data_IF_892750442809
#
_entry.id   IF_892750442809
#
_cell.length_a   1.000
_cell.length_b   1.000
_cell.length_c   1.000
_cell.angle_alpha   90.00
_cell.angle_beta   90.00
_cell.angle_gamma   90.00
#
_symmetry.space_group_name_H-M   'P 1'
#
loop_
_entity.id
_entity.type
_entity.pdbx_description
1 polymer ?
#
# COMPACT_ATOMS: atom_id res chain seq x y z
N UNK A 1 9.97 2.03 32.56
CA UNK A 1 8.56 2.74 32.12
C UNK A 1 7.74 1.85 30.83
N UNK A 2 6.54 1.67 31.25
CA UNK A 2 5.65 1.01 30.06
C UNK A 2 4.86 2.31 29.51
N UNK A 3 4.80 2.31 28.03
CA UNK A 3 4.38 3.17 27.39
C UNK A 3 3.19 2.16 26.41
N UNK A 4 1.60 2.84 26.42
CA UNK A 4 0.60 2.33 25.56
C UNK A 4 -0.05 3.99 25.02
N UNK A 5 0.45 3.60 23.69
CA UNK A 5 0.35 4.25 22.59
C UNK A 5 -1.14 3.93 21.83
N UNK A 6 -2.04 4.59 21.37
CA UNK A 6 -2.94 4.11 19.86
C UNK A 6 -2.82 5.58 19.46
N UNK A 7 -3.44 4.94 17.67
CA UNK A 7 -4.09 5.79 16.81
C UNK A 7 -4.87 5.33 16.40
N UNK A 8 -5.75 6.12 15.35
CA UNK A 8 -6.92 5.19 15.08
C UNK A 8 -6.36 5.70 13.37
N UNK A 9 -6.66 4.66 12.37
CA UNK A 9 -6.48 4.74 11.23
C UNK A 9 -7.25 5.64 10.46
N UNK A 10 -8.27 5.43 10.49
CA UNK A 10 -9.68 6.66 10.15
C UNK A 10 -9.26 8.01 10.40
N UNK A 11 -8.15 8.73 11.07
CA UNK A 11 -7.61 9.96 11.88
C UNK A 11 -6.17 9.71 11.26
N UNK A 12 -5.62 8.84 10.10
CA UNK A 12 -4.57 8.95 10.00
C UNK A 12 -3.35 10.31 10.06
N UNK A 13 -2.32 9.88 10.59
CA UNK A 13 -1.24 11.36 10.30
C UNK A 13 -1.13 11.86 9.05
N UNK A 14 -0.97 11.31 8.21
CA UNK A 14 -0.76 11.31 6.83
C UNK A 14 -2.31 10.60 6.12
N UNK A 15 -2.39 11.64 5.26
CA UNK A 15 -3.17 10.43 4.07
C UNK A 15 -2.82 11.14 2.81
N UNK A 16 -1.96 10.48 1.60
CA UNK A 16 -1.36 10.95 0.76
C UNK A 16 -2.15 10.12 -0.63
N UNK A 17 -2.94 11.04 -1.16
CA UNK A 17 -3.58 10.88 -2.49
C UNK A 17 -2.59 10.36 -3.62
N UNK A 18 -2.69 9.00 -4.40
CA UNK A 18 -1.98 8.94 -5.48
C UNK A 18 -2.75 9.69 -6.63
N UNK A 19 -2.35 9.61 -7.97
CA UNK A 19 -2.50 10.24 -9.00
C UNK A 19 -3.88 9.95 -9.31
N UNK A 20 -4.16 9.44 -9.22
CA UNK A 20 -5.65 8.80 -9.36
C UNK A 20 -5.87 7.10 -8.80
N UNK A 21 -7.75 7.06 -9.01
CA UNK A 21 -7.86 5.72 -8.21
C UNK A 21 -7.32 5.43 -6.93
N UNK A 22 -7.17 6.39 -6.12
CA UNK A 22 -7.39 6.14 -4.38
C UNK A 22 -6.02 7.18 -3.81
N UNK A 23 -5.44 6.72 -2.26
CA UNK A 23 -5.06 6.96 -1.19
C UNK A 23 -4.56 6.24 -0.50
N UNK A 24 -3.27 6.49 0.02
CA UNK A 24 -2.97 5.95 1.27
C UNK A 24 -3.43 6.48 2.93
N UNK A 25 -3.77 6.14 3.80
CA UNK A 25 -3.79 6.17 4.86
C UNK A 25 -2.69 5.90 5.47
N UNK A 26 -1.80 7.08 5.99
CA UNK A 26 -0.45 6.39 7.10
C UNK A 26 -0.60 6.88 8.78
N UNK A 27 -0.53 5.47 9.09
CA UNK A 27 0.12 6.08 10.87
C UNK A 27 1.33 5.48 11.50
N UNK A 28 1.69 6.52 12.28
CA UNK A 28 3.48 5.89 12.65
C UNK A 28 3.09 6.30 14.36
N UNK A 29 2.98 4.92 15.03
CA UNK A 29 3.44 5.34 16.48
C UNK A 29 5.12 4.69 16.75
N UNK A 30 5.84 5.37 17.37
CA UNK A 30 7.53 5.37 17.45
C UNK A 30 8.05 5.07 16.56
N UNK A 31 8.50 3.83 15.95
CA UNK A 31 9.09 2.91 15.02
C UNK A 31 8.10 2.30 14.09
N UNK A 32 7.14 2.07 14.51
CA UNK A 32 6.20 1.32 13.82
C UNK A 32 5.03 2.06 12.94
N UNK A 33 4.77 1.59 11.81
CA UNK A 33 4.35 2.64 10.50
C UNK A 33 3.37 1.56 10.17
N UNK A 34 1.97 1.35 9.90
CA UNK A 34 0.83 0.94 9.28
C UNK A 34 0.50 2.05 8.57
N UNK A 35 0.21 1.47 7.02
CA UNK A 35 -0.38 1.98 5.98
C UNK A 35 -1.78 1.50 5.91
N UNK A 36 -3.16 2.41 5.78
CA UNK A 36 -4.61 1.41 4.90
C UNK A 36 -4.43 1.88 3.41
N UNK A 37 -4.13 1.15 2.54
CA UNK A 37 -4.19 1.51 1.08
C UNK A 37 -5.57 1.34 0.10
N UNK A 38 -6.58 2.41 -0.07
CA UNK A 38 -7.57 2.22 -0.26
C UNK A 38 -7.38 1.97 -2.61
N UNK A 39 -7.57 1.23 -3.04
CA UNK A 39 -6.86 1.22 -4.54
C UNK A 39 -8.70 1.08 -5.09
N UNK A 40 -9.25 2.45 -5.64
CA UNK A 40 -10.27 2.08 -6.71
C UNK A 40 -9.71 1.12 -8.28
N UNK A 41 -11.15 0.66 -8.50
CA UNK A 41 -10.82 -0.21 -9.72
C UNK A 41 -10.33 0.44 -10.50
N UNK A 42 -9.27 -0.10 -11.29
CA UNK A 42 -8.80 1.16 -12.42
C UNK A 42 -7.28 1.40 -12.24
N UNK A 43 -7.27 1.17 -10.43
CA UNK A 43 -5.63 1.26 -10.21
C UNK A 43 -4.82 0.86 -10.90
N UNK A 44 -3.76 0.97 -10.65
CA UNK A 44 -2.16 0.21 -11.32
C UNK A 44 -1.19 1.03 -10.86
N UNK A 45 -0.43 0.41 -10.05
CA UNK A 45 1.18 1.31 -9.90
C UNK A 45 1.78 1.81 -10.64
N UNK A 46 1.94 1.39 -11.58
CA UNK A 46 3.05 1.93 -13.09
C UNK A 46 2.25 3.23 -13.50
N UNK A 47 0.84 3.46 -13.52
CA UNK A 47 0.10 4.48 -13.57
C UNK A 47 -0.54 5.87 -12.48
N UNK A 48 -0.40 5.36 -11.65
CA UNK A 48 -1.10 5.76 -10.53
C UNK A 48 0.11 6.33 -9.61
N UNK A 49 1.09 5.98 -9.48
CA UNK A 49 2.11 5.75 -8.30
C UNK A 49 3.24 6.07 -8.78
N UNK A 50 4.12 5.39 -9.86
CA UNK A 50 5.33 5.55 -10.74
C UNK A 50 5.28 6.97 -11.20
N UNK A 51 4.76 8.15 -11.52
CA UNK A 51 5.21 9.16 -11.52
C UNK A 51 5.45 9.90 -10.57
N UNK A 52 4.44 9.66 -10.15
CA UNK A 52 5.48 10.36 -8.29
C UNK A 52 6.50 9.90 -7.32
N UNK A 53 6.87 8.87 -7.70
CA UNK A 53 7.60 7.81 -7.35
C UNK A 53 9.48 8.01 -8.30
N UNK A 54 8.54 7.95 -9.02
CA UNK A 54 10.28 8.13 -10.10
C UNK A 54 10.95 6.92 -10.47
N UNK A 55 10.47 5.70 -10.26
CA UNK A 55 11.12 4.67 -9.98
C UNK A 55 10.27 3.53 -11.14
N UNK A 56 11.33 2.66 -11.94
CA UNK A 56 10.29 1.79 -13.30
C UNK A 56 9.75 0.76 -12.52
N UNK A 57 10.04 0.11 -11.23
CA UNK A 57 8.86 -0.85 -10.55
C UNK A 57 8.96 -0.23 -8.90
N UNK A 58 7.48 -0.73 -8.33
CA UNK A 58 7.56 -0.50 -6.67
C UNK A 58 9.16 -0.95 -6.25
N UNK A 59 9.74 -0.25 -5.63
CA UNK A 59 10.94 -0.81 -4.62
C UNK A 59 10.37 -1.06 -3.47
N UNK A 60 9.53 -0.88 -2.81
CA UNK A 60 8.95 -0.60 -1.26
C UNK A 60 8.71 -2.92 -1.26
N UNK A 61 8.91 -2.73 -0.07
CA UNK A 61 8.60 -4.01 0.52
C UNK A 61 7.45 -3.89 1.29
N UNK A 62 6.34 -5.02 0.79
CA UNK A 62 4.91 -4.81 1.55
C UNK A 62 4.92 -6.10 2.21
N UNK A 63 4.40 -5.90 3.62
CA UNK A 63 3.72 -7.32 4.44
C UNK A 63 2.77 -6.64 5.14
N UNK A 64 1.48 -7.35 4.73
CA UNK A 64 0.16 -7.01 5.31
C UNK A 64 -1.25 -7.67 5.08
N UNK A 65 -1.82 -7.76 5.19
CA UNK A 65 -3.43 -8.21 4.50
C UNK A 65 -4.33 -7.58 3.79
N UNK A 66 -4.78 -8.32 2.94
CA UNK A 66 -6.03 -7.73 2.22
C UNK A 66 -7.31 -7.68 2.71
N UNK A 67 -8.11 -6.31 2.96
CA UNK A 67 -9.34 -6.77 3.59
C UNK A 67 -10.66 -6.93 2.24
N UNK A 68 -10.55 -6.05 1.34
CA UNK A 68 -11.37 -6.05 0.60
C UNK A 68 -10.83 -5.98 -1.21
N UNK A 69 -11.90 -6.55 -1.76
CA UNK A 69 -11.41 -6.59 -3.43
C UNK A 69 -10.10 -7.65 -3.71
N UNK A 70 -9.53 -7.35 -4.76
CA UNK A 70 -8.65 -8.09 -5.18
C UNK A 70 -7.70 -7.50 -5.41
N UNK A 71 -6.05 -7.63 -5.34
CA UNK A 71 -4.99 -7.06 -5.91
C UNK A 71 -4.20 -8.28 -6.58
N UNK A 72 -3.54 -8.08 -8.00
CA UNK A 72 -2.63 -8.41 -8.63
C UNK A 72 -1.46 -8.11 -8.75
N UNK A 73 -0.95 -8.95 -8.47
CA UNK A 73 0.86 -8.50 -8.31
C UNK A 73 1.86 -8.84 -9.35
N UNK A 74 2.40 -8.87 -10.36
CA UNK A 74 3.44 -9.26 -11.19
C UNK A 74 4.95 -8.65 -10.60
N UNK A 75 5.69 -9.28 -10.12
CA UNK A 75 7.30 -9.55 -10.17
C UNK A 75 8.06 -9.67 -11.86
N UNK A 76 8.99 -8.32 -11.10
CA UNK A 76 9.78 -8.00 -12.45
C UNK A 76 10.66 -9.25 -13.34
N UNK A 77 10.69 -10.39 -12.21
CA UNK A 77 10.93 -11.79 -12.77
C UNK A 77 9.88 -12.34 -13.65
N UNK A 78 8.86 -11.79 -13.92
CA UNK A 78 7.45 -12.63 -14.34
C UNK A 78 6.71 -13.15 -13.52
N UNK A 79 7.08 -13.62 -12.31
CA UNK A 79 6.21 -13.94 -10.95
C UNK A 79 4.72 -13.45 -10.63
N UNK A 80 3.62 -13.56 -10.57
CA UNK A 80 2.35 -13.14 -10.67
C UNK A 80 1.58 -13.98 -9.39
N UNK A 81 0.75 -13.28 -8.56
CA UNK A 81 -0.05 -13.64 -7.58
C UNK A 81 -1.26 -12.56 -7.62
N UNK A 82 -2.16 -13.02 -7.01
CA UNK A 82 -3.17 -12.68 -7.15
C UNK A 82 -3.63 -12.44 -5.52
N UNK A 83 -4.28 -11.81 -4.49
CA UNK A 83 -4.46 -11.21 -3.52
C UNK A 83 -6.01 -11.27 -3.06
N UNK A 84 -6.84 -11.65 -2.40
CA UNK A 84 -8.07 -11.13 -2.10
C UNK A 84 -8.12 -11.48 -0.52
N UNK A 85 -9.48 -11.00 -0.50
CA UNK A 85 -9.35 -10.73 0.92
C UNK A 85 -9.18 -11.93 2.18
N UNK A 86 -8.51 -11.81 3.67
CA UNK A 86 -7.90 -12.20 4.28
C UNK A 86 -6.54 -12.69 3.79
N UNK A 87 -6.10 -12.66 2.62
CA UNK A 87 -4.90 -12.99 2.03
C UNK A 87 -3.58 -12.04 2.79
N UNK A 88 -2.62 -12.99 3.54
CA UNK A 88 -1.49 -12.27 4.24
C UNK A 88 -0.89 -12.53 3.03
N UNK A 89 0.22 -10.56 2.73
CA UNK A 89 1.23 -11.13 2.23
C UNK A 89 2.30 -10.55 2.12
N UNK A 90 3.58 -10.64 1.38
CA UNK A 90 4.78 -10.46 1.21
C UNK A 90 5.10 -10.39 0.17
N UNK A 91 5.63 -8.88 -0.31
CA UNK A 91 5.97 -8.99 -1.83
C UNK A 91 7.03 -7.83 -1.33
N UNK A 92 8.34 -8.45 -2.19
CA UNK A 92 9.27 -7.78 -1.92
C UNK A 92 9.45 -6.77 -3.59
N UNK A 93 10.11 -5.97 -3.32
CA UNK A 93 10.94 -4.70 -4.25
C UNK A 93 10.87 -5.47 -5.63
N UNK A 94 11.09 -4.55 -6.47
CA UNK A 94 10.83 -4.91 -7.68
C UNK A 94 9.42 -5.64 -8.82
N UNK A 95 8.48 -4.65 -8.38
CA UNK A 95 7.07 -5.61 -9.12
C UNK A 95 5.92 -3.91 -9.17
N UNK A 96 5.26 -4.51 -9.93
CA UNK A 96 3.65 -3.88 -10.74
C UNK A 96 2.54 -4.46 -9.66
N UNK A 97 1.85 -3.97 -9.51
CA UNK A 97 0.50 -3.98 -9.14
C UNK A 97 -0.78 -3.01 -9.72
N UNK A 98 -2.04 -4.25 -9.87
CA UNK A 98 -3.20 -3.39 -9.99
C UNK A 98 -4.31 -4.43 -9.67
N UNK A 99 -5.44 -3.29 -9.07
CA UNK A 99 -6.29 -4.00 -9.27
C UNK A 99 -7.22 -4.66 -9.85
N UNK A 100 -7.93 -5.78 -9.62
CA UNK A 100 -8.53 -6.92 -10.43
C UNK A 100 -10.40 -6.29 -9.88
N UNK A 101 -11.03 -6.23 -11.43
CA UNK A 101 -12.74 -6.56 -11.13
C UNK A 101 -12.95 -5.22 -10.83
N UNK A 102 -14.28 -5.19 -9.97
CA UNK A 102 -14.39 -3.70 -9.92
C UNK A 102 -15.18 -3.23 -8.49
N UNK A 103 -14.01 -3.83 -7.49
CA UNK A 103 -14.64 -3.49 -6.15
C UNK A 103 -13.22 -3.41 -5.70
N UNK A 104 -13.57 -1.89 -4.86
CA UNK A 104 -12.13 -1.61 -4.64
C UNK A 104 -11.43 -1.94 -3.50
N UNK A 105 -10.33 -2.20 -3.44
CA UNK A 105 -9.37 -2.98 -2.59
C UNK A 105 -9.05 -2.33 -1.35
N UNK A 106 -8.47 -2.73 -0.45
CA UNK A 106 -8.39 -2.08 0.70
C UNK A 106 -7.09 -2.93 1.62
N UNK A 107 -6.07 -2.57 1.70
CA UNK A 107 -5.13 -3.13 2.27
C UNK A 107 -4.06 -2.71 3.38
N UNK A 108 -4.40 -3.36 4.29
CA UNK A 108 -3.05 -2.97 5.52
C UNK A 108 -1.93 -3.83 5.17
N UNK A 109 -0.98 -2.87 5.08
CA UNK A 109 0.79 -2.82 5.01
C UNK A 109 1.58 -1.87 6.32
N UNK A 110 2.41 -2.47 6.23
CA UNK A 110 3.46 -2.28 7.42
C UNK A 110 4.90 -1.81 5.98
N UNK A 111 4.47 -1.90 4.96
CA UNK A 111 5.61 -1.01 4.08
C UNK A 111 5.71 0.47 3.71
N UNK A 112 4.77 1.07 4.41
CA UNK A 112 3.91 2.22 4.30
C UNK A 112 5.00 3.54 4.51
N UNK A 113 5.95 3.31 5.44
CA UNK A 113 6.97 4.10 5.38
C UNK A 113 6.92 5.39 4.44
N UNK A 114 7.79 4.75 3.31
CA UNK A 114 7.67 5.64 2.23
C UNK A 114 7.35 6.43 1.84
N UNK A 115 5.96 6.14 1.80
CA UNK A 115 4.62 7.10 1.83
C UNK A 115 4.30 8.04 2.73
N UNK A 116 4.71 7.74 3.87
CA UNK A 116 4.67 8.79 5.17
C UNK A 116 5.40 10.22 4.89
N UNK A 117 4.83 11.37 5.73
CA UNK A 117 5.78 12.62 5.46
C UNK A 117 7.03 12.28 5.24
N UNK A 118 8.10 13.08 4.50
CA UNK A 118 9.06 12.90 4.91
C UNK A 118 9.97 14.14 5.76
N UNK A 119 10.47 13.59 6.53
CA UNK A 119 10.98 14.39 7.66
C UNK A 119 11.89 15.57 6.63
N UNK A 120 11.61 16.56 7.31
CA UNK A 120 12.02 17.88 5.59
C UNK A 120 12.74 18.46 6.52
#
# INVERSE_FOLDING_TARGET
MTTLEKRNIDKADETRPFRAHGHADVVTIGDFTLGRATLEPGWRWSDDVKPIVGTESCEVRHTGICLSGHLHVRANDGTETSYGPGDVMVVEPGHDAWVEGNETCVMLDTGMAPYAKPAS
#
